data_IF_437650471390
#
_entry.id   IF_437650471390
#
_cell.length_a   1.000
_cell.length_b   1.000
_cell.length_c   1.000
_cell.angle_alpha   90.00
_cell.angle_beta   90.00
_cell.angle_gamma   90.00
#
_symmetry.space_group_name_H-M   'P 1'
#
loop_
_entity.id
_entity.type
_entity.pdbx_description
1 polymer ?
#
# COMPACT_ATOMS: atom_id res chain seq x y z
N UNK A 1 40.63 6.22 9.13
CA UNK A 1 39.56 6.46 8.13
C UNK A 1 38.91 5.33 8.44
N UNK A 2 38.07 4.66 8.98
CA UNK A 2 36.95 3.57 8.55
C UNK A 2 36.63 3.67 7.37
N UNK A 3 36.41 3.12 6.49
CA UNK A 3 35.91 2.89 5.03
C UNK A 3 34.27 2.38 5.59
N UNK A 4 33.35 3.21 5.53
CA UNK A 4 32.35 2.48 5.41
C UNK A 4 31.73 1.95 4.42
N UNK A 5 31.85 1.13 4.14
CA UNK A 5 31.33 -0.34 3.26
C UNK A 5 29.70 -0.35 3.50
N UNK A 6 29.56 0.38 2.95
CA UNK A 6 27.86 0.43 2.90
C UNK A 6 27.40 -0.79 3.02
N UNK A 7 26.80 -1.72 3.87
CA UNK A 7 25.71 -3.10 3.69
C UNK A 7 24.83 -2.30 2.96
N UNK A 8 25.21 -3.40 1.86
CA UNK A 8 23.80 -4.00 0.97
C UNK A 8 22.53 -3.48 2.01
N UNK A 9 21.47 -2.86 1.17
CA UNK A 9 20.24 -2.31 1.54
C UNK A 9 19.58 -3.57 2.35
N UNK A 10 19.59 -3.51 3.56
CA UNK A 10 19.23 -4.83 3.80
C UNK A 10 17.32 -4.94 3.89
N UNK A 11 17.43 -4.48 2.01
CA UNK A 11 15.82 -4.60 1.70
C UNK A 11 15.09 -5.83 2.02
N UNK A 12 15.37 -6.95 3.49
CA UNK A 12 14.99 -7.71 3.90
C UNK A 12 13.95 -7.20 4.83
N UNK A 13 13.91 -5.72 5.64
CA UNK A 13 13.56 -5.42 6.81
C UNK A 13 12.27 -5.36 6.43
N UNK A 14 11.19 -4.86 5.24
CA UNK A 14 9.97 -4.56 5.16
C UNK A 14 9.30 -5.38 3.86
N UNK A 15 9.99 -6.53 3.83
CA UNK A 15 9.07 -7.21 2.52
C UNK A 15 7.62 -7.61 2.73
N UNK A 16 7.43 -7.75 3.60
CA UNK A 16 6.00 -7.38 4.08
C UNK A 16 5.48 -6.45 4.07
N UNK A 17 5.74 -5.02 4.60
CA UNK A 17 4.77 -3.85 4.18
C UNK A 17 4.83 -3.54 2.95
N UNK A 18 6.34 -3.48 2.35
CA UNK A 18 6.17 -3.33 0.60
C UNK A 18 5.44 -4.33 0.27
N UNK A 19 5.37 -5.84 0.09
CA UNK A 19 4.05 -6.26 -0.57
C UNK A 19 2.89 -6.01 0.08
N UNK A 20 2.55 -6.01 0.54
CA UNK A 20 0.98 -5.98 1.45
C UNK A 20 0.86 -3.90 0.79
N UNK A 21 1.80 -3.06 0.76
CA UNK A 21 0.95 -2.05 0.04
C UNK A 21 0.76 -2.08 -1.13
N UNK A 22 2.11 -2.72 -1.96
CA UNK A 22 2.36 -3.06 -3.24
C UNK A 22 0.70 -3.71 -3.76
N UNK A 23 0.53 -5.15 -2.65
CA UNK A 23 -0.95 -5.88 -3.09
C UNK A 23 -2.42 -4.80 -3.27
N UNK A 24 -2.14 -3.98 -2.30
CA UNK A 24 -3.41 -2.57 -2.26
C UNK A 24 -3.51 -2.37 -3.33
N UNK A 25 -2.43 -1.25 -3.86
CA UNK A 25 -2.27 -0.37 -4.74
C UNK A 25 -2.25 -1.03 -6.31
N UNK A 26 -1.86 -2.65 -6.69
CA UNK A 26 -2.18 -3.06 -7.67
C UNK A 26 -3.25 -3.63 -7.68
N UNK A 27 -4.24 -3.90 -6.57
CA UNK A 27 -5.16 -4.33 -6.67
C UNK A 27 -6.57 -3.39 -7.33
N UNK A 28 -6.42 -2.35 -6.19
CA UNK A 28 -6.86 -0.77 -6.76
C UNK A 28 -6.96 -0.79 -8.45
N UNK A 29 -5.63 -1.00 -9.08
CA UNK A 29 -5.50 -0.36 -10.63
C UNK A 29 -6.04 -1.60 -11.16
N UNK A 30 -5.58 -2.98 -11.32
CA UNK A 30 -5.96 -4.13 -11.59
C UNK A 30 -8.09 -4.18 -11.85
N UNK A 31 -9.01 -3.42 -10.19
CA UNK A 31 -10.14 -3.41 -9.66
C UNK A 31 -10.35 -1.87 -10.84
N UNK A 32 -9.64 -1.17 -11.33
CA UNK A 32 -10.27 -0.33 -12.23
C UNK A 32 -10.17 -0.47 -13.74
N UNK A 33 -8.92 -1.25 -13.78
CA UNK A 33 -9.26 -1.79 -15.03
C UNK A 33 -10.06 -3.50 -15.53
N UNK A 34 -10.55 -3.50 -14.92
CA UNK A 34 -11.41 -4.74 -14.90
C UNK A 34 -13.23 -4.07 -15.10
N UNK A 35 -13.56 -2.88 -14.31
CA UNK A 35 -14.32 -2.01 -14.45
C UNK A 35 -14.46 -1.16 -15.52
N UNK A 36 -13.43 -0.51 -16.21
CA UNK A 36 -13.04 0.29 -17.28
C UNK A 36 -13.36 -1.01 -18.75
N UNK A 37 -12.81 -2.44 -19.14
CA UNK A 37 -13.24 -3.14 -19.32
C UNK A 37 -14.21 -3.99 -19.72
N UNK A 38 -14.86 -3.94 -18.52
CA UNK A 38 -16.59 -4.74 -18.78
C UNK A 38 -17.28 -3.12 -19.02
N UNK A 39 -17.07 -2.25 -18.73
CA UNK A 39 -18.16 -0.66 -19.60
C UNK A 39 -17.67 -0.90 -21.12
N UNK A 40 -16.45 -0.97 -21.47
CA UNK A 40 -15.85 -1.02 -22.92
C UNK A 40 -16.90 -2.46 -23.80
N UNK A 41 -16.29 -3.59 -23.15
CA UNK A 41 -17.32 -4.94 -23.77
C UNK A 41 -18.96 -4.79 -23.67
N UNK A 42 -19.59 -4.21 -22.53
CA UNK A 42 -21.15 -3.94 -23.13
C UNK A 42 -21.58 -2.57 -23.54
N UNK A 43 -20.88 -1.99 -24.01
CA UNK A 43 -21.15 -0.79 -24.82
C UNK A 43 -20.84 -1.41 -26.55
N UNK A 44 -19.60 -1.82 -26.80
CA UNK A 44 -19.55 -2.89 -27.70
C UNK A 44 -20.58 -3.80 -28.03
N UNK A 45 -21.08 -4.60 -27.45
CA UNK A 45 -21.85 -5.49 -27.37
C UNK A 45 -23.51 -4.68 -27.75
N UNK A 46 -23.59 -3.46 -27.15
CA UNK A 46 -24.87 -3.03 -27.62
C UNK A 46 -24.58 -2.28 -29.34
N UNK A 47 -23.65 -1.82 -29.23
CA UNK A 47 -23.61 -1.15 -30.66
C UNK A 47 -22.85 -2.06 -31.64
N UNK A 48 -22.44 -3.49 -31.59
CA UNK A 48 -22.64 -4.22 -32.69
C UNK A 48 -23.86 -5.21 -32.68
N UNK A 49 -24.72 -5.14 -31.67
CA UNK A 49 -26.28 -5.53 -32.37
C UNK A 49 -26.78 -4.68 -32.75
N UNK A 50 -26.73 -3.01 -33.20
CA UNK A 50 -27.04 -2.35 -33.58
C UNK A 50 -26.55 -2.10 -35.13
N UNK A 51 -25.69 -2.17 -35.21
CA UNK A 51 -24.68 -1.45 -36.21
C UNK A 51 -24.39 -2.27 -37.55
N UNK A 52 -25.53 -3.48 -37.82
CA UNK A 52 -25.41 -4.57 -38.77
C UNK A 52 -25.72 -3.51 -40.14
N UNK A 53 -26.07 -2.28 -40.10
CA UNK A 53 -26.60 -1.41 -41.38
C UNK A 53 -25.43 -0.93 -42.04
N UNK A 54 -24.65 0.13 -41.28
CA UNK A 54 -23.97 0.90 -42.27
C UNK A 54 -22.18 1.45 -41.53
N UNK A 55 -21.39 0.95 -42.59
CA UNK A 55 -20.08 0.92 -42.52
C UNK A 55 -19.58 2.04 -42.36
N UNK A 56 -20.23 2.79 -42.97
CA UNK A 56 -19.27 4.41 -43.13
C UNK A 56 -19.61 5.56 -41.33
N UNK A 57 -19.86 5.41 -40.66
CA UNK A 57 -20.04 5.59 -39.70
C UNK A 57 -18.81 5.64 -37.84
N UNK A 58 -18.04 5.11 -38.72
CA UNK A 58 -16.80 3.84 -37.71
C UNK A 58 -15.97 5.23 -36.89
N UNK A 59 -15.99 6.47 -37.41
CA UNK A 59 -14.50 7.38 -37.27
C UNK A 59 -15.34 8.09 -35.92
N UNK A 60 -16.45 8.71 -36.37
CA UNK A 60 -17.04 9.67 -34.72
C UNK A 60 -17.79 8.87 -33.52
N UNK A 61 -18.09 7.63 -33.94
CA UNK A 61 -18.57 7.14 -32.41
C UNK A 61 -17.65 6.38 -31.75
N UNK A 62 -16.22 6.61 -31.92
CA UNK A 62 -14.78 6.25 -30.91
C UNK A 62 -14.93 7.24 -29.85
N UNK A 63 -14.94 8.21 -29.83
CA UNK A 63 -15.17 9.71 -29.09
C UNK A 63 -16.54 10.00 -28.06
N UNK A 64 -17.21 9.46 -28.55
CA UNK A 64 -18.40 9.18 -28.05
C UNK A 64 -18.51 7.77 -26.96
N UNK A 65 -17.66 6.75 -27.19
CA UNK A 65 -17.38 5.92 -26.62
C UNK A 65 -16.48 6.10 -25.10
N UNK A 66 -15.54 6.61 -25.89
CA UNK A 66 -14.84 7.19 -24.48
C UNK A 66 -14.89 8.20 -23.47
N UNK A 67 -15.54 9.16 -23.67
CA UNK A 67 -15.91 9.74 -22.86
C UNK A 67 -16.73 9.26 -21.31
N UNK A 68 -17.66 8.23 -21.90
CA UNK A 68 -18.72 7.30 -20.46
C UNK A 68 -17.40 6.23 -19.95
N UNK A 69 -16.43 5.92 -20.68
CA UNK A 69 -15.15 4.70 -20.21
C UNK A 69 -14.21 5.57 -19.14
N UNK A 70 -14.21 6.84 -19.68
CA UNK A 70 -13.05 7.79 -18.98
C UNK A 70 -13.83 8.87 -17.30
N UNK A 71 -15.40 9.28 -17.55
CA UNK A 71 -15.32 9.20 -16.57
C UNK A 71 -15.81 8.12 -15.56
N UNK A 72 -16.15 6.85 -16.30
CA UNK A 72 -16.33 5.70 -14.71
C UNK A 72 -14.92 5.17 -14.63
N UNK A 73 -13.84 5.30 -15.08
CA UNK A 73 -12.76 4.88 -14.92
C UNK A 73 -12.02 5.82 -14.06
N UNK A 74 -12.23 7.14 -13.90
CA UNK A 74 -12.12 8.42 -13.15
C UNK A 74 -12.84 8.25 -12.19
N UNK A 75 -14.13 8.06 -12.01
CA UNK A 75 -14.90 7.73 -10.65
C UNK A 75 -14.34 6.30 -9.99
N UNK A 76 -14.14 5.73 -10.85
CA UNK A 76 -13.61 4.13 -9.82
C UNK A 76 -11.93 4.63 -9.42
N UNK A 77 -11.32 5.28 -10.03
CA UNK A 77 -9.64 5.18 -9.18
C UNK A 77 -9.24 6.63 -8.45
N UNK A 78 -11.08 7.38 -8.13
CA UNK A 78 -11.26 8.63 -7.06
C UNK A 78 -11.79 7.56 -5.91
N UNK A 79 -13.07 7.15 -6.22
CA UNK A 79 -12.92 5.92 -4.89
C UNK A 79 -11.93 5.32 -4.45
N UNK A 80 -11.26 4.56 -5.35
CA UNK A 80 -10.41 3.64 -4.63
C UNK A 80 -8.84 4.32 -4.08
N UNK A 81 -8.96 5.35 -4.94
CA UNK A 81 -8.08 6.44 -4.33
C UNK A 81 -8.21 6.79 -2.77
N UNK A 82 -9.32 7.35 -3.13
CA UNK A 82 -9.90 7.83 -1.71
C UNK A 82 -10.32 6.69 -0.60
N UNK A 83 -10.67 5.74 -0.42
CA UNK A 83 -10.25 4.13 0.28
C UNK A 83 -9.21 3.99 0.94
N UNK A 84 -8.13 4.09 0.06
CA UNK A 84 -6.48 4.18 0.26
C UNK A 84 -6.37 4.58 1.30
N UNK A 85 -6.53 6.17 0.73
CA UNK A 85 -6.18 7.66 1.36
C UNK A 85 -6.62 7.35 3.07
N UNK A 86 -7.49 6.80 3.42
CA UNK A 86 -8.51 6.79 4.36
C UNK A 86 -7.86 5.62 5.18
N UNK A 87 -7.79 4.63 4.70
CA UNK A 87 -7.73 3.39 5.19
C UNK A 87 -6.23 2.82 5.80
N UNK A 88 -5.12 3.38 4.92
CA UNK A 88 -3.87 3.41 4.78
C UNK A 88 -2.73 4.26 6.08
N UNK A 89 -3.18 5.62 6.31
CA UNK A 89 -2.62 5.99 7.66
C UNK A 89 -2.93 5.25 8.88
N UNK A 90 -4.40 4.89 8.85
CA UNK A 90 -4.96 4.53 10.05
C UNK A 90 -4.55 2.95 10.56
N UNK A 91 -3.98 2.30 9.61
CA UNK A 91 -3.22 1.19 9.95
C UNK A 91 -1.79 1.64 10.40
N UNK A 92 -1.05 2.32 9.82
CA UNK A 92 0.04 2.65 10.20
C UNK A 92 0.37 3.38 11.58
N UNK A 93 -0.53 4.58 11.92
CA UNK A 93 -0.70 5.71 12.84
C UNK A 93 -0.34 4.47 14.28
N UNK A 94 -2.37 3.64 14.26
CA UNK A 94 -2.22 2.93 15.65
C UNK A 94 -0.41 2.10 15.79
N UNK A 95 0.38 1.23 14.97
CA UNK A 95 1.26 0.65 15.59
C UNK A 95 2.44 1.58 15.95
N UNK A 96 2.58 2.79 14.90
CA UNK A 96 3.30 3.85 15.60
C UNK A 96 3.31 4.27 16.76
N UNK A 97 1.97 4.80 17.52
CA UNK A 97 1.39 5.31 18.57
C UNK A 97 2.17 4.39 19.55
N UNK A 98 1.49 3.29 19.35
CA UNK A 98 2.24 1.71 20.57
C UNK A 98 3.56 2.14 20.47
N UNK A 99 4.45 1.89 19.40
CA UNK A 99 5.66 1.89 19.66
C UNK A 99 6.26 2.82 20.30
N UNK A 100 5.91 4.29 19.96
CA UNK A 100 6.31 5.61 20.53
C UNK A 100 5.83 5.60 22.07
N UNK A 101 4.74 5.09 22.81
CA UNK A 101 4.44 4.54 24.21
C UNK A 101 4.96 3.85 24.80
N UNK A 102 5.20 2.86 24.26
CA UNK A 102 6.72 1.61 24.48
C UNK A 102 7.72 2.07 24.72
N UNK A 103 8.23 3.16 23.79
CA UNK A 103 9.57 4.15 23.59
C UNK A 103 9.53 5.12 25.00
N UNK A 104 8.60 5.04 24.97
CA UNK A 104 8.51 6.49 26.44
C UNK A 104 9.03 6.16 27.42
N UNK A 105 8.32 4.77 28.01
CA UNK A 105 8.94 3.89 29.08
C UNK A 105 10.22 3.36 29.09
N UNK A 106 10.41 2.79 27.96
CA UNK A 106 12.26 2.43 27.52
C UNK A 106 13.20 3.84 28.03
N UNK A 107 12.60 4.70 27.51
CA UNK A 107 13.42 6.32 28.06
C UNK A 107 13.39 6.53 29.27
N UNK A 108 12.44 5.74 29.99
CA UNK A 108 12.38 6.03 31.57
C UNK A 108 13.48 5.55 32.59
N UNK A 109 14.23 4.40 31.80
CA UNK A 109 15.33 3.61 31.99
C UNK A 109 14.82 1.94 32.31
N UNK A 110 13.65 1.75 31.67
CA UNK A 110 13.15 0.34 31.88
C UNK A 110 13.13 -0.34 30.58
N UNK A 111 14.63 -0.81 30.26
CA UNK A 111 15.30 -1.85 29.33
C UNK A 111 14.49 -2.65 29.32
N UNK A 112 13.47 -3.50 30.12
CA UNK A 112 12.62 -5.02 30.15
C UNK A 112 11.62 -5.05 29.29
N UNK A 113 11.32 -3.58 29.43
CA UNK A 113 10.17 -3.36 28.42
C UNK A 113 10.45 -3.98 26.50
N UNK A 114 8.93 -4.91 26.34
CA UNK A 114 9.39 -5.37 24.92
C UNK A 114 8.31 -4.35 24.62
N UNK A 115 8.59 -3.86 23.35
CA UNK A 115 7.97 -3.11 22.01
C UNK A 115 7.12 -4.19 21.30
N UNK A 116 5.29 -4.52 21.49
CA UNK A 116 4.67 -5.69 21.17
C UNK A 116 3.90 -5.34 19.99
N UNK A 117 3.58 -4.77 18.50
CA UNK A 117 2.56 -4.78 17.98
C UNK A 117 1.41 -6.30 17.88
N UNK A 118 0.56 -6.01 17.03
CA UNK A 118 -0.24 -6.94 16.64
C UNK A 118 -0.56 -7.89 15.36
N UNK A 119 -0.51 -9.27 15.63
CA UNK A 119 -0.53 -9.99 14.77
C UNK A 119 -0.94 -9.06 13.04
N UNK A 120 -0.32 -9.27 12.12
CA UNK A 120 -0.55 -8.73 10.95
C UNK A 120 -0.59 -6.88 10.69
N UNK A 121 -0.04 -6.44 12.05
CA UNK A 121 0.93 -4.87 11.55
C UNK A 121 1.45 -4.82 10.76
N UNK A 122 1.79 -4.16 9.61
CA UNK A 122 2.96 -3.96 8.93
C UNK A 122 4.73 -3.45 9.70
N UNK A 123 4.34 -3.14 10.80
CA UNK A 123 5.76 -2.46 11.34
C UNK A 123 6.22 -3.76 12.15
N UNK A 124 5.93 -4.44 12.02
CA UNK A 124 6.36 -6.02 13.03
C UNK A 124 7.85 -5.91 12.97
N UNK A 125 8.36 -6.00 11.68
CA UNK A 125 10.15 -5.83 11.20
C UNK A 125 10.38 -4.93 12.33
N UNK A 126 10.18 -3.43 12.14
CA UNK A 126 10.47 -2.27 13.18
C UNK A 126 10.32 -2.76 14.07
N UNK A 127 9.59 -3.07 15.10
CA UNK A 127 9.35 -3.38 16.32
C UNK A 127 10.28 -4.59 16.94
N UNK A 128 10.57 -5.52 16.12
CA UNK A 128 11.54 -6.52 16.21
C UNK A 128 12.87 -6.06 16.31
N UNK A 129 13.19 -4.77 15.43
CA UNK A 129 14.68 -4.11 15.45
C UNK A 129 14.88 -3.78 16.32
N UNK A 130 13.55 -2.58 17.20
CA UNK A 130 13.74 -1.70 17.96
C UNK A 130 14.05 -2.67 19.25
N UNK A 131 13.53 -3.70 19.27
CA UNK A 131 13.83 -4.41 20.53
C UNK A 131 15.34 -5.49 20.80
N UNK A 132 15.47 -5.92 19.73
CA UNK A 132 16.83 -6.11 19.36
C UNK A 132 18.11 -5.62 19.61
N UNK A 133 17.69 -3.84 19.33
CA UNK A 133 18.91 -2.78 19.56
C UNK A 133 19.07 -2.95 21.36
N UNK A 134 17.20 -2.47 21.73
CA UNK A 134 17.50 -2.35 22.92
C UNK A 134 17.71 -3.52 24.23
N UNK A 135 17.53 -4.87 23.95
CA UNK A 135 18.34 -5.76 24.24
C UNK A 135 19.79 -6.02 24.09
N UNK A 136 20.49 -5.01 23.08
CA UNK A 136 22.09 -4.69 22.99
C UNK A 136 22.70 -3.90 24.03
N UNK A 137 21.65 -2.97 23.96
CA UNK A 137 22.36 -1.82 25.03
C UNK A 137 22.08 -2.23 26.29
N UNK A 138 20.91 -2.81 26.71
CA UNK A 138 21.26 -3.46 28.24
C UNK A 138 22.27 -4.34 28.47
N UNK A 139 22.21 -5.40 27.69
CA UNK A 139 23.40 -6.28 27.75
C UNK A 139 25.28 -5.72 27.57
N UNK A 140 25.08 -4.57 27.03
CA UNK A 140 26.80 -3.74 27.62
C UNK A 140 26.43 -2.56 28.87
N UNK A 141 25.24 -2.37 29.29
CA UNK A 141 25.35 -1.47 30.65
C UNK A 141 25.15 -2.89 31.74
N UNK A 142 24.98 -4.05 31.53
CA UNK A 142 24.80 -4.98 32.47
C UNK A 142 26.31 -5.90 32.40
N UNK A 143 27.37 -5.48 31.86
CA UNK A 143 28.95 -5.77 31.76
C UNK A 143 29.65 -4.52 32.59
N UNK A 144 29.46 -4.12 33.31
CA UNK A 144 29.83 -2.43 34.10
C UNK A 144 29.70 -2.86 35.43
#
# INVERSE_FOLDING_TARGET
MQRYKRKKLNLQIEKKFQMWLLVRILGTIFVSSIVAAGILYFYAHQEVGESFYDAHIKIRRVSDLLIPVVIAGSLVSLVSGMLIAIFLPQKIAGPIFRIEQDLIVIRGGDLDKKIRLRDGDPLQGLAESINATIMSVRSRLGHD
#
